data_IF_302902612554
#
_entry.id   IF_302902612554
#
_cell.length_a   1.000
_cell.length_b   1.000
_cell.length_c   1.000
_cell.angle_alpha   90.00
_cell.angle_beta   90.00
_cell.angle_gamma   90.00
#
_symmetry.space_group_name_H-M   'P 1'
#
loop_
_entity.id
_entity.type
_entity.pdbx_description
1 polymer ?
#
# COMPACT_ATOMS: atom_id res chain seq x y z
N UNK A 1 11.37 -18.55 -52.51
CA UNK A 1 10.37 -18.93 -52.27
C UNK A 1 9.42 -17.43 -51.19
N UNK A 2 9.08 -16.67 -52.44
CA UNK A 2 7.00 -16.48 -53.14
C UNK A 2 6.56 -16.33 -51.79
N UNK A 3 5.55 -15.78 -51.43
CA UNK A 3 4.11 -15.42 -51.52
C UNK A 3 4.13 -15.01 -49.79
N UNK A 4 3.22 -13.78 -49.15
CA UNK A 4 1.95 -13.85 -49.57
C UNK A 4 1.28 -12.33 -49.21
N UNK A 5 1.07 -11.59 -50.01
CA UNK A 5 0.56 -10.49 -49.27
C UNK A 5 -0.71 -10.71 -49.74
N UNK A 6 -1.49 -10.74 -48.72
CA UNK A 6 -2.94 -11.10 -48.14
C UNK A 6 -3.54 -9.35 -47.67
N UNK A 7 -4.14 -8.47 -48.85
CA UNK A 7 -4.84 -7.73 -48.49
C UNK A 7 -6.57 -8.73 -48.39
N UNK A 8 -7.28 -7.50 -47.38
CA UNK A 8 -8.39 -7.72 -47.39
C UNK A 8 -9.33 -6.69 -46.68
N UNK A 9 -10.13 -6.64 -47.77
CA UNK A 9 -11.16 -4.84 -47.44
C UNK A 9 -12.60 -5.64 -47.45
N UNK A 10 -13.59 -4.91 -46.94
CA UNK A 10 -14.99 -4.89 -47.26
C UNK A 10 -15.15 -5.01 -45.67
N UNK A 11 -15.77 -3.67 -45.24
CA UNK A 11 -17.48 -3.70 -45.08
C UNK A 11 -17.66 -2.61 -44.29
N UNK A 12 -17.84 -1.81 -44.82
CA UNK A 12 -18.61 -0.58 -44.01
C UNK A 12 -20.45 -0.64 -43.59
N UNK A 13 -20.82 -1.12 -42.56
CA UNK A 13 -22.03 -1.21 -42.62
C UNK A 13 -22.35 -0.39 -41.27
N UNK A 14 -22.94 1.11 -42.03
CA UNK A 14 -23.51 2.12 -41.85
C UNK A 14 -24.63 1.80 -41.01
N UNK A 15 -24.42 1.07 -39.29
CA UNK A 15 -26.08 0.76 -38.59
C UNK A 15 -25.94 1.72 -37.31
N UNK A 16 -26.85 2.88 -37.75
CA UNK A 16 -26.98 3.80 -36.43
C UNK A 16 -28.27 3.56 -35.75
N UNK A 17 -27.50 2.59 -34.87
CA UNK A 17 -27.79 2.10 -33.59
C UNK A 17 -27.48 2.68 -32.42
N UNK A 18 -28.21 3.48 -31.81
CA UNK A 18 -27.61 4.31 -30.53
C UNK A 18 -27.33 3.46 -29.87
N UNK A 19 -25.91 3.30 -29.79
CA UNK A 19 -25.26 2.55 -28.50
C UNK A 19 -25.40 2.86 -27.53
N UNK A 20 -26.21 2.09 -26.52
CA UNK A 20 -25.69 1.75 -25.15
C UNK A 20 -24.43 1.80 -25.03
N UNK A 21 -24.56 2.61 -24.03
CA UNK A 21 -23.25 3.23 -23.73
C UNK A 21 -22.48 2.26 -23.13
N UNK A 22 -21.48 1.50 -23.44
CA UNK A 22 -20.68 0.10 -23.33
C UNK A 22 -19.87 1.20 -22.38
N UNK A 23 -19.81 0.31 -21.42
CA UNK A 23 -18.32 0.98 -19.85
C UNK A 23 -17.56 0.73 -20.58
N UNK A 24 -16.35 2.10 -20.32
CA UNK A 24 -15.14 2.33 -21.21
C UNK A 24 -13.94 0.97 -20.23
N UNK A 25 -14.99 0.44 -19.45
CA UNK A 25 -14.46 -0.56 -18.64
C UNK A 25 -14.79 -2.04 -18.54
N UNK A 26 -14.59 -2.74 -19.53
CA UNK A 26 -14.93 -4.09 -19.73
C UNK A 26 -14.95 -5.07 -18.82
N UNK A 27 -13.92 -4.92 -17.64
CA UNK A 27 -14.10 -5.37 -16.73
C UNK A 27 -14.92 -4.97 -15.56
N UNK A 28 -15.71 -4.40 -15.47
CA UNK A 28 -16.86 -3.97 -14.48
C UNK A 28 -17.95 -4.66 -14.69
N UNK A 29 -18.09 -5.23 -15.75
CA UNK A 29 -19.45 -6.13 -15.81
C UNK A 29 -19.18 -7.28 -15.14
N UNK A 30 -17.76 -7.60 -15.20
CA UNK A 30 -17.58 -9.29 -14.65
C UNK A 30 -17.91 -9.30 -12.99
N UNK A 31 -18.25 -10.57 -13.17
CA UNK A 31 -19.04 -11.16 -11.72
C UNK A 31 -18.21 -11.97 -10.79
N UNK A 32 -16.91 -12.22 -11.74
CA UNK A 32 -15.82 -12.62 -10.42
C UNK A 32 -15.33 -12.11 -9.30
N UNK A 33 -14.82 -12.72 -8.24
CA UNK A 33 -13.80 -12.43 -7.27
C UNK A 33 -12.24 -12.54 -7.61
N UNK A 34 -11.33 -11.52 -7.50
CA UNK A 34 -10.00 -12.36 -7.48
C UNK A 34 -9.69 -13.45 -6.35
N UNK A 35 -9.43 -14.42 -6.68
CA UNK A 35 -8.83 -15.54 -6.13
C UNK A 35 -7.58 -15.09 -5.01
N UNK A 36 -7.02 -14.26 -5.27
CA UNK A 36 -5.44 -14.03 -4.41
C UNK A 36 -6.15 -12.66 -3.52
N UNK A 37 -7.39 -12.08 -3.21
CA UNK A 37 -7.49 -10.87 -2.74
C UNK A 37 -8.42 -10.84 -2.34
N UNK A 38 -9.18 -12.09 -2.75
CA UNK A 38 -10.95 -11.91 -2.41
C UNK A 38 -11.84 -10.75 -2.75
N UNK A 39 -11.18 -9.86 -3.53
CA UNK A 39 -11.49 -8.38 -4.20
C UNK A 39 -12.62 -8.75 -5.22
N UNK A 40 -13.51 -8.33 -5.57
CA UNK A 40 -14.59 -7.97 -6.91
C UNK A 40 -13.56 -7.51 -7.91
N UNK A 41 -13.73 -8.03 -9.46
CA UNK A 41 -12.86 -7.71 -10.10
C UNK A 41 -13.63 -6.56 -10.61
N UNK A 42 -14.47 -6.40 -10.75
CA UNK A 42 -15.62 -5.26 -10.86
C UNK A 42 -15.12 -4.06 -10.53
N UNK A 43 -14.83 -3.86 -8.97
CA UNK A 43 -14.58 -2.82 -8.38
C UNK A 43 -13.24 -2.81 -8.25
N UNK A 44 -12.92 -2.81 -8.86
CA UNK A 44 -10.97 -2.76 -9.55
C UNK A 44 -10.65 -1.33 -9.78
N UNK A 45 -9.67 -0.63 -9.38
CA UNK A 45 -9.87 0.68 -9.77
C UNK A 45 -8.86 0.73 -11.39
N UNK A 46 -8.29 0.13 -11.58
CA UNK A 46 -7.61 -0.77 -12.96
C UNK A 46 -7.90 -1.88 -13.65
N UNK A 47 -7.82 -2.66 -14.91
CA UNK A 47 -7.97 -3.43 -15.76
C UNK A 47 -7.38 -4.76 -14.38
N UNK A 48 -8.02 -5.68 -14.72
CA UNK A 48 -7.50 -7.23 -14.21
C UNK A 48 -6.20 -7.76 -14.73
N UNK A 49 -5.52 -8.87 -13.92
CA UNK A 49 -3.87 -9.22 -14.76
C UNK A 49 -4.83 -10.49 -15.19
N UNK A 50 -4.42 -10.95 -16.36
CA UNK A 50 -4.72 -12.22 -16.65
C UNK A 50 -3.33 -13.38 -16.60
N UNK A 51 -3.62 -13.64 -15.29
CA UNK A 51 -2.90 -14.99 -15.16
C UNK A 51 -2.97 -16.78 -16.15
N UNK A 52 -1.87 -16.90 -16.73
CA UNK A 52 -2.05 -18.28 -17.27
C UNK A 52 -2.43 -19.14 -16.24
N UNK A 53 -3.44 -19.60 -15.77
CA UNK A 53 -3.48 -20.89 -14.71
C UNK A 53 -3.33 -22.08 -15.48
N UNK A 54 -2.38 -23.05 -14.72
CA UNK A 54 -2.66 -24.74 -15.22
C UNK A 54 -3.42 -25.21 -14.20
N UNK A 55 -4.21 -25.93 -15.35
CA UNK A 55 -5.44 -26.93 -15.26
C UNK A 55 -4.96 -28.39 -14.27
N UNK A 56 -5.10 -28.82 -13.39
CA UNK A 56 -4.30 -30.07 -12.69
C UNK A 56 -4.36 -31.22 -13.57
N UNK A 57 -5.84 -31.00 -14.34
CA UNK A 57 -6.46 -32.08 -15.24
C UNK A 57 -6.22 -32.02 -16.36
N UNK A 58 -5.04 -33.09 -16.75
CA UNK A 58 -4.62 -33.32 -18.02
C UNK A 58 -5.21 -33.57 -19.25
N UNK A 59 -5.23 -32.63 -20.00
CA UNK A 59 -6.43 -31.95 -21.76
C UNK A 59 -6.99 -31.45 -21.55
N UNK A 60 -7.06 -30.96 -20.61
CA UNK A 60 -7.91 -29.24 -20.07
C UNK A 60 -7.29 -28.13 -20.57
N UNK A 61 -7.74 -27.57 -21.69
CA UNK A 61 -7.20 -26.37 -21.42
C UNK A 61 -7.50 -25.26 -20.87
N UNK A 62 -5.56 -24.40 -20.51
CA UNK A 62 -5.92 -23.60 -19.51
C UNK A 62 -6.85 -22.34 -19.67
N UNK A 63 -7.62 -21.54 -18.79
CA UNK A 63 -8.41 -20.81 -18.80
C UNK A 63 -7.44 -19.73 -17.91
N UNK A 64 -7.31 -18.90 -18.38
CA UNK A 64 -6.44 -17.67 -17.68
C UNK A 64 -7.41 -16.49 -16.42
N UNK A 65 -6.76 -17.03 -15.53
CA UNK A 65 -7.38 -16.04 -14.47
C UNK A 65 -7.34 -14.94 -14.09
N UNK A 66 -8.27 -13.70 -13.95
CA UNK A 66 -8.58 -12.52 -13.80
C UNK A 66 -7.89 -12.53 -11.91
N UNK A 67 -6.68 -11.04 -12.38
CA UNK A 67 -6.42 -11.24 -10.62
C UNK A 67 -5.98 -9.91 -10.67
N UNK A 68 -6.24 -9.13 -9.32
CA UNK A 68 -5.60 -8.21 -8.69
C UNK A 68 -4.21 -8.00 -9.05
N UNK A 69 -3.52 -7.09 -10.40
CA UNK A 69 -2.04 -7.52 -10.40
C UNK A 69 -1.28 -6.88 -9.58
N UNK A 70 -1.56 -5.10 -8.70
CA UNK A 70 -0.58 -5.03 -7.35
C UNK A 70 -0.73 -5.88 -6.61
N UNK A 71 -2.08 -6.46 -6.28
CA UNK A 71 -1.82 -7.25 -4.78
C UNK A 71 -1.29 -8.26 -4.94
N UNK A 72 -1.18 -9.41 -6.49
CA UNK A 72 -0.27 -10.16 -6.33
C UNK A 72 1.36 -9.67 -6.81
N UNK A 73 1.70 -8.62 -7.12
CA UNK A 73 3.23 -7.89 -7.29
C UNK A 73 3.89 -7.91 -5.89
N UNK A 74 2.77 -6.88 -4.95
CA UNK A 74 3.01 -6.79 -3.81
C UNK A 74 3.21 -8.08 -2.55
N UNK A 75 2.43 -9.18 -2.40
CA UNK A 75 2.45 -10.30 -1.87
C UNK A 75 3.44 -10.96 -2.50
N UNK A 76 3.95 -10.97 -3.66
CA UNK A 76 5.08 -12.04 -3.73
C UNK A 76 6.50 -11.48 -3.51
N UNK A 77 6.18 -10.10 -3.36
CA UNK A 77 7.54 -9.26 -3.19
C UNK A 77 7.68 -9.30 -1.64
N UNK A 78 6.15 -9.47 -0.82
CA UNK A 78 6.80 -9.83 0.52
C UNK A 78 6.68 -10.77 1.06
N UNK A 79 6.08 -11.94 0.86
CA UNK A 79 6.12 -13.21 1.25
C UNK A 79 7.17 -14.02 0.37
N UNK A 80 8.40 -13.39 -0.46
CA UNK A 80 9.27 -13.93 -1.75
C UNK A 80 8.84 -15.41 -2.16
N UNK A 81 7.00 -15.31 -2.26
CA UNK A 81 6.66 -17.20 -2.78
C UNK A 81 6.31 -16.68 -3.75
N UNK A 82 7.48 -17.07 -4.84
CA UNK A 82 6.73 -16.85 -6.41
C UNK A 82 5.41 -18.19 -7.15
N UNK A 83 5.03 -18.32 -6.54
CA UNK A 83 3.82 -19.57 -6.23
C UNK A 83 2.34 -18.82 -6.21
N UNK A 84 1.98 -19.12 -7.38
CA UNK A 84 0.54 -18.27 -7.53
C UNK A 84 -0.79 -18.96 -7.94
N UNK A 85 -1.36 -19.38 -7.11
CA UNK A 85 -2.52 -20.33 -7.46
C UNK A 85 -2.23 -22.04 -8.02
N UNK A 86 -0.97 -22.32 -7.27
CA UNK A 86 0.08 -23.80 -7.47
C UNK A 86 0.60 -23.97 -8.77
N UNK A 87 1.01 -22.72 -9.45
CA UNK A 87 1.67 -22.67 -10.12
C UNK A 87 2.78 -21.61 -9.84
N UNK A 88 4.24 -21.93 -10.22
CA UNK A 88 5.49 -21.20 -10.34
C UNK A 88 5.56 -20.28 -11.62
N UNK A 89 5.58 -19.08 -11.04
CA UNK A 89 5.24 -18.16 -12.06
C UNK A 89 6.88 -17.95 -13.04
N UNK A 90 6.91 -18.04 -13.88
CA UNK A 90 7.77 -17.90 -15.08
C UNK A 90 8.31 -16.77 -15.19
N UNK A 91 9.31 -16.89 -15.68
CA UNK A 91 10.16 -15.44 -16.12
C UNK A 91 9.15 -14.51 -17.00
N UNK A 92 8.49 -15.14 -17.88
CA UNK A 92 7.47 -14.47 -18.94
C UNK A 92 6.59 -14.03 -18.00
N UNK A 93 6.14 -14.75 -17.22
CA UNK A 93 4.76 -14.11 -16.15
C UNK A 93 5.33 -13.00 -15.38
N UNK A 94 6.48 -12.64 -14.72
CA UNK A 94 7.04 -11.75 -14.49
C UNK A 94 7.08 -10.53 -15.18
N UNK A 95 7.93 -10.74 -16.36
CA UNK A 95 8.11 -9.64 -17.33
C UNK A 95 6.43 -8.78 -17.52
N UNK A 96 5.70 -9.86 -18.19
CA UNK A 96 4.48 -9.62 -18.17
C UNK A 96 3.61 -9.10 -17.15
N UNK A 97 4.23 -9.15 -16.13
CA UNK A 97 3.62 -8.56 -14.68
C UNK A 97 4.15 -6.81 -14.63
N UNK A 98 5.36 -7.09 -14.72
CA UNK A 98 6.22 -6.11 -14.52
C UNK A 98 5.60 -4.66 -15.90
N UNK A 99 5.97 -5.26 -17.03
CA UNK A 99 5.11 -4.50 -18.57
C UNK A 99 3.53 -3.73 -17.76
N UNK A 100 2.36 -4.75 -16.97
CA UNK A 100 1.39 -4.71 -16.76
C UNK A 100 1.46 -3.24 -15.57
N UNK A 101 2.46 -3.44 -14.49
CA UNK A 101 2.67 -2.23 -13.60
C UNK A 101 3.14 -0.94 -14.21
N UNK A 102 4.17 -0.91 -14.97
CA UNK A 102 4.39 -0.06 -15.72
C UNK A 102 3.38 0.70 -16.81
N UNK A 103 2.54 -0.07 -17.28
CA UNK A 103 1.51 0.64 -18.38
C UNK A 103 0.39 1.13 -17.38
N UNK A 104 -0.20 0.50 -15.90
CA UNK A 104 -1.16 1.26 -15.57
C UNK A 104 -0.29 2.17 -14.79
N UNK A 105 0.80 2.22 -14.53
CA UNK A 105 1.73 3.66 -13.69
C UNK A 105 1.56 3.17 -12.26
N UNK A 106 1.38 1.73 -11.46
CA UNK A 106 1.05 1.35 -10.48
C UNK A 106 2.54 1.63 -9.51
N UNK A 107 3.62 2.19 -9.66
CA UNK A 107 4.33 2.48 -8.47
C UNK A 107 5.71 1.91 -9.18
N UNK A 108 7.15 1.95 -8.17
CA UNK A 108 8.05 1.11 -8.67
C UNK A 108 8.19 -0.15 -8.64
N UNK A 109 7.42 -0.90 -8.05
CA UNK A 109 7.20 -2.19 -7.53
C UNK A 109 7.27 -3.19 -9.10
N UNK A 110 8.62 -3.80 -9.10
CA UNK A 110 8.96 -4.81 -10.37
C UNK A 110 9.06 -6.07 -9.93
N UNK A 111 8.83 -7.59 -10.13
CA UNK A 111 9.58 -8.36 -9.83
C UNK A 111 11.04 -8.20 -10.47
N UNK A 112 10.98 -8.15 -11.76
CA UNK A 112 12.25 -8.20 -12.85
C UNK A 112 13.44 -7.74 -11.89
N UNK A 113 13.17 -6.43 -11.08
CA UNK A 113 14.17 -5.70 -10.43
C UNK A 113 14.37 -6.46 -9.49
N UNK A 114 13.39 -7.05 -8.77
CA UNK A 114 13.97 -7.50 -7.27
C UNK A 114 14.72 -8.95 -7.41
N UNK A 115 14.19 -9.89 -8.53
CA UNK A 115 15.27 -10.90 -9.23
C UNK A 115 16.78 -10.45 -9.28
N UNK A 116 16.49 -9.22 -9.83
CA UNK A 116 18.27 -9.04 -10.68
C UNK A 116 19.18 -8.62 -9.31
N UNK A 117 18.48 -7.47 -7.98
CA UNK A 117 18.97 -7.71 -7.13
C UNK A 117 19.60 -8.80 -6.01
N UNK A 118 18.30 -9.55 -6.09
CA UNK A 118 18.70 -10.95 -5.14
C UNK A 118 20.00 -11.85 -6.12
N UNK A 119 19.97 -11.55 -7.72
CA UNK A 119 21.72 -12.47 -8.13
C UNK A 119 22.85 -11.73 -7.87
N UNK A 120 22.61 -10.23 -7.75
CA UNK A 120 24.05 -9.33 -7.49
C UNK A 120 24.48 -9.82 -6.44
N UNK A 121 24.19 -10.79 -5.38
CA UNK A 121 25.22 -10.94 -4.23
C UNK A 121 25.38 -9.83 -3.32
N UNK A 122 25.54 -8.35 -3.88
CA UNK A 122 25.96 -7.34 -2.82
C UNK A 122 25.77 -6.85 -2.08
N UNK A 123 26.23 -6.55 -1.05
CA UNK A 123 25.17 -5.66 0.75
C UNK A 123 24.92 -4.62 -0.09
N UNK A 124 25.11 -3.94 -0.34
CA UNK A 124 24.39 -2.56 -1.86
C UNK A 124 22.61 -3.07 -2.31
N UNK A 125 22.68 -4.12 -2.70
CA UNK A 125 21.43 -4.99 -3.51
C UNK A 125 20.71 -5.32 -2.79
N UNK A 126 21.21 -6.24 -1.61
CA UNK A 126 20.59 -6.67 -0.58
C UNK A 126 20.02 -5.87 0.19
N UNK A 127 20.51 -4.53 0.21
CA UNK A 127 19.51 -3.36 1.15
C UNK A 127 18.87 -2.81 0.34
N UNK A 128 18.89 -2.48 -0.89
CA UNK A 128 18.11 -1.72 -1.49
C UNK A 128 16.84 -2.94 -1.85
N UNK A 129 17.10 -4.42 -2.21
CA UNK A 129 15.73 -5.66 -2.05
C UNK A 129 14.88 -5.12 -0.77
N UNK A 130 16.07 -5.17 0.31
CA UNK A 130 14.85 -5.28 1.72
C UNK A 130 14.30 -3.76 1.47
N UNK A 131 14.50 -2.66 1.28
CA UNK A 131 13.92 -1.46 1.10
C UNK A 131 12.46 -1.75 0.10
N UNK A 132 12.87 -2.28 -0.71
CA UNK A 132 11.77 -2.86 -1.60
C UNK A 132 10.56 -3.28 -0.93
N UNK A 133 11.18 -4.22 -0.24
CA UNK A 133 10.22 -5.40 0.16
C UNK A 133 9.26 -4.75 1.59
N UNK A 134 10.21 -3.62 1.99
CA UNK A 134 9.68 -3.23 3.41
C UNK A 134 8.44 -1.97 2.94
N UNK A 135 9.11 -1.41 1.90
CA UNK A 135 7.72 -0.50 1.26
C UNK A 135 6.43 -1.35 0.62
N UNK A 136 6.67 -2.30 -0.05
CA UNK A 136 5.93 -3.25 -0.37
C UNK A 136 5.01 -3.74 1.03
N UNK A 137 5.73 -3.97 2.10
CA UNK A 137 4.74 -4.70 3.09
C UNK A 137 3.55 -3.20 3.56
N UNK A 138 3.98 -2.13 3.33
CA UNK A 138 3.34 -1.03 3.68
C UNK A 138 2.21 -0.88 2.86
N UNK A 139 2.66 -1.04 1.74
CA UNK A 139 2.11 -0.65 0.12
C UNK A 139 0.48 -1.61 0.50
N UNK A 140 0.96 -3.02 0.78
CA UNK A 140 0.24 -4.04 0.54
C UNK A 140 -1.23 -3.54 1.50
N UNK A 141 -0.46 -3.66 2.76
CA UNK A 141 -1.77 -2.96 3.97
C UNK A 141 -2.79 -1.89 3.85
N UNK A 142 -1.88 -0.87 3.24
CA UNK A 142 -2.70 0.18 2.49
C UNK A 142 -3.68 -0.18 1.78
N UNK A 143 -3.28 -1.33 0.54
CA UNK A 143 -3.86 -1.70 -0.44
C UNK A 143 -5.50 -2.51 0.39
N UNK A 144 -4.69 -3.60 0.91
CA UNK A 144 -6.19 -4.18 2.05
C UNK A 144 -7.24 -3.58 2.54
N UNK A 145 -6.56 -2.58 3.47
CA UNK A 145 -7.27 -1.52 4.04
C UNK A 145 -8.34 -0.71 3.02
N UNK A 146 -8.14 -0.28 2.05
CA UNK A 146 -8.94 0.46 0.91
C UNK A 146 -10.27 -0.61 -0.01
N UNK A 147 -9.59 -2.22 -0.30
CA UNK A 147 -10.67 -3.11 -0.54
C UNK A 147 -11.56 -3.31 0.59
N UNK A 148 -10.83 -3.31 2.28
CA UNK A 148 -12.09 -3.22 2.96
C UNK A 148 -13.20 -2.41 2.98
N UNK A 149 -12.63 -1.13 2.92
CA UNK A 149 -13.68 0.04 3.16
C UNK A 149 -14.56 0.22 2.08
N UNK A 150 -13.79 -0.36 0.65
CA UNK A 150 -14.97 -0.29 -0.48
C UNK A 150 -15.64 -1.31 -0.64
N UNK A 151 -15.47 -2.45 0.10
CA UNK A 151 -16.25 -3.75 0.40
C UNK A 151 -17.39 -3.12 1.22
N UNK A 152 -17.31 -2.78 2.64
CA UNK A 152 -18.45 -1.96 3.39
C UNK A 152 -19.20 -1.16 2.62
N UNK A 153 -18.83 -0.49 1.64
CA UNK A 153 -19.26 0.90 1.04
C UNK A 153 -20.31 0.50 -0.10
N UNK A 154 -19.82 -1.01 -1.02
CA UNK A 154 -20.17 -0.78 -2.22
C UNK A 154 -21.28 -2.60 -1.98
N UNK A 155 -21.19 -3.04 -1.00
CA UNK A 155 -22.32 -3.58 -0.24
C UNK A 155 -23.97 -2.69 -0.10
N UNK A 156 -23.63 -1.53 0.13
CA UNK A 156 -24.89 -0.53 0.25
C UNK A 156 -25.25 -0.59 -1.03
N UNK A 157 -25.33 -1.46 -2.23
CA UNK A 157 -26.77 -1.15 -3.48
C UNK A 157 -27.77 -0.69 -2.70
N UNK A 158 -27.96 0.49 -2.71
CA UNK A 158 -29.03 1.21 -2.63
C UNK A 158 -30.35 0.25 -3.39
N UNK A 159 -30.95 -0.13 -2.69
CA UNK A 159 -32.08 -0.61 -3.76
C UNK A 159 -32.67 0.47 -4.58
N UNK A 160 -31.88 0.58 -6.08
CA UNK A 160 -32.47 1.13 -7.13
C UNK A 160 -34.26 1.70 -6.60
N UNK A 161 -34.35 3.01 -6.28
CA UNK A 161 -35.99 3.42 -5.58
C UNK A 161 -36.45 3.36 -7.51
N UNK A 162 -37.30 2.51 -7.94
CA UNK A 162 -37.62 2.36 -8.73
C UNK A 162 -38.88 3.15 -8.69
N UNK A 163 -38.83 3.96 -9.29
CA UNK A 163 -39.85 5.41 -9.25
C UNK A 163 -39.33 7.08 -9.05
N UNK A 164 -38.76 7.45 -9.85
CA UNK A 164 -39.89 8.86 -10.11
C UNK A 164 -38.64 9.71 -11.21
N UNK A 165 -39.11 9.80 -12.09
CA UNK A 165 -38.54 10.75 -13.05
C UNK A 165 -38.09 12.36 -12.37
N UNK A 166 -37.17 12.95 -12.98
CA UNK A 166 -37.27 14.19 -14.03
C UNK A 166 -35.78 14.83 -14.38
N UNK A 167 -35.77 14.41 -15.97
CA UNK A 167 -34.94 15.40 -16.03
C UNK A 167 -34.73 16.53 -16.59
N UNK A 168 -33.42 16.84 -15.94
CA UNK A 168 -32.90 18.40 -16.71
C UNK A 168 -31.48 17.95 -16.96
N UNK A 169 -31.68 18.18 -18.08
CA UNK A 169 -30.07 18.68 -18.46
C UNK A 169 -29.53 19.94 -18.57
N UNK A 170 -27.83 19.67 -17.87
CA UNK A 170 -27.15 21.06 -17.84
C UNK A 170 -25.86 20.77 -19.02
N UNK A 171 -25.82 20.78 -19.59
CA UNK A 171 -24.51 21.03 -20.30
C UNK A 171 -23.35 21.39 -20.06
N UNK A 172 -22.46 21.17 -20.26
CA UNK A 172 -21.04 21.36 -20.12
C UNK A 172 -20.07 22.60 -20.23
N UNK A 173 -19.47 22.43 -19.16
CA UNK A 173 -18.11 23.51 -19.94
C UNK A 173 -17.11 22.18 -19.74
N UNK A 174 -15.98 22.16 -20.90
CA UNK A 174 -14.57 21.90 -20.82
C UNK A 174 -13.57 23.03 -20.49
N UNK A 175 -12.88 23.04 -19.39
CA UNK A 175 -11.47 23.55 -19.27
C UNK A 175 -9.94 22.33 -19.44
N UNK A 176 -9.33 22.75 -20.90
CA UNK A 176 -8.53 22.50 -21.09
C UNK A 176 -7.16 23.04 -19.59
N UNK A 177 -6.25 21.80 -19.54
CA UNK A 177 -4.83 22.44 -18.66
C UNK A 177 -3.52 21.64 -19.18
N UNK A 178 -3.20 22.55 -19.89
CA UNK A 178 -1.61 22.48 -20.28
C UNK A 178 -0.22 23.09 -18.94
N UNK A 179 0.47 23.19 -19.21
CA UNK A 179 1.47 23.27 -18.23
C UNK A 179 1.67 24.66 -17.83
N UNK A 180 2.84 24.85 -16.67
CA UNK A 180 3.48 25.65 -16.67
C UNK A 180 4.20 26.48 -14.90
N UNK A 181 5.03 26.37 -14.83
CA UNK A 181 5.69 26.46 -13.53
C UNK A 181 5.16 28.43 -12.84
N UNK A 182 6.15 28.19 -11.77
CA UNK A 182 6.82 29.62 -10.96
C UNK A 182 5.41 30.83 -10.81
N UNK A 183 6.40 31.90 -9.94
CA UNK A 183 6.14 32.59 -9.20
C UNK A 183 4.66 33.53 -8.55
N UNK A 184 5.14 33.50 -7.26
CA UNK A 184 4.87 35.19 -6.42
C UNK A 184 3.11 34.86 -5.82
N UNK A 185 2.98 35.45 -4.69
CA UNK A 185 2.30 36.33 -4.06
C UNK A 185 1.83 37.66 -4.53
N UNK A 186 0.51 38.26 -4.36
CA UNK A 186 0.55 39.27 -3.08
C UNK A 186 -0.88 39.26 -2.53
N UNK A 187 -1.56 39.84 -1.72
CA UNK A 187 -2.65 39.70 -1.26
C UNK A 187 -3.67 40.70 -1.55
N UNK A 188 -4.92 40.41 -1.72
CA UNK A 188 -6.10 41.73 -2.17
C UNK A 188 -7.25 41.02 -1.39
N UNK A 189 -7.44 41.67 -0.04
CA UNK A 189 -8.74 42.83 -0.03
C UNK A 189 -10.48 42.31 -0.27
N UNK A 190 -11.43 41.93 0.65
CA UNK A 190 -12.63 42.49 0.53
C UNK A 190 -13.36 42.19 -0.68
N UNK A 191 -14.41 41.37 0.14
CA UNK A 191 -15.69 41.72 -0.63
C UNK A 191 -16.91 41.24 0.47
N UNK A 192 -17.65 42.06 0.84
CA UNK A 192 -18.76 42.16 1.65
C UNK A 192 -20.30 41.75 0.27
N UNK A 193 -21.00 41.26 0.87
CA UNK A 193 -21.98 40.73 -0.10
C UNK A 193 -23.22 40.11 0.36
N UNK A 194 -23.84 40.57 0.93
CA UNK A 194 -25.78 40.16 1.09
C UNK A 194 -26.16 39.57 1.91
N UNK A 195 -26.45 39.72 2.88
CA UNK A 195 -27.88 38.86 3.32
C UNK A 195 -28.99 39.69 2.87
N UNK A 196 -30.01 38.49 2.46
CA UNK A 196 -31.49 38.50 1.83
C UNK A 196 -32.10 37.57 3.08
N UNK A 197 -32.40 38.77 3.72
CA UNK A 197 -33.95 38.40 4.78
C UNK A 197 -35.08 37.66 3.81
N UNK A 198 -35.82 36.36 4.22
CA UNK A 198 -36.63 36.44 3.83
C UNK A 198 -37.49 35.66 4.98
N UNK A 199 -38.81 36.07 5.03
CA UNK A 199 -39.52 36.42 6.06
C UNK A 199 -40.49 35.08 6.38
N UNK A 200 -41.02 34.53 7.19
CA UNK A 200 -41.14 32.85 8.08
C UNK A 200 -43.11 32.96 7.18
N UNK A 201 -42.98 31.97 6.35
CA UNK A 201 -44.10 31.17 5.93
C UNK A 201 -44.73 30.67 7.48
N UNK A 202 -45.63 30.23 7.78
CA UNK A 202 -46.05 29.34 8.72
C UNK A 202 -46.71 28.25 8.66
N UNK A 203 -46.00 27.16 8.47
CA UNK A 203 -47.05 25.75 7.92
C UNK A 203 -46.94 25.07 9.41
N UNK A 204 -48.23 24.59 9.72
CA UNK A 204 -48.78 24.15 10.56
C UNK A 204 -47.50 22.95 11.30
N UNK A 205 -47.60 22.92 12.31
CA UNK A 205 -46.21 22.03 13.25
C UNK A 205 -47.51 21.07 13.81
N UNK A 206 -46.62 19.70 13.26
CA UNK A 206 -47.16 18.57 13.24
C UNK A 206 -47.15 18.54 14.94
N UNK A 207 -47.51 17.51 15.37
CA UNK A 207 -47.20 16.97 17.07
C UNK A 207 -46.08 16.88 17.58
N UNK A 208 -45.57 18.31 18.69
CA UNK A 208 -44.23 17.81 19.37
C UNK A 208 -43.97 16.39 19.70
N UNK A 209 -43.36 15.73 18.81
CA UNK A 209 -42.68 14.49 19.80
C UNK A 209 -41.42 14.99 20.26
N UNK A 210 -41.21 14.75 21.64
CA UNK A 210 -40.21 14.63 22.52
C UNK A 210 -39.12 14.46 22.42
N UNK A 211 -38.08 15.76 22.24
CA UNK A 211 -36.40 15.10 21.44
C UNK A 211 -36.09 14.13 22.14
N UNK A 212 -35.62 13.40 21.26
CA UNK A 212 -35.37 11.42 22.11
C UNK A 212 -33.92 12.40 23.27
N UNK A 213 -34.03 11.73 24.34
CA UNK A 213 -32.81 12.49 25.50
C UNK A 213 -31.51 12.25 24.85
N UNK A 214 -30.72 12.95 24.25
CA UNK A 214 -29.77 13.16 23.85
C UNK A 214 -28.48 12.49 24.83
N UNK A 215 -28.80 12.26 25.75
CA UNK A 215 -28.08 12.04 27.25
C UNK A 215 -26.63 11.25 27.34
N UNK A 216 -27.04 9.66 26.02
CA UNK A 216 -25.96 8.58 26.03
C UNK A 216 -24.57 8.87 25.14
N UNK A 217 -24.89 9.21 24.36
CA UNK A 217 -24.10 9.45 23.30
C UNK A 217 -23.26 10.69 23.97
N UNK A 218 -23.07 11.13 24.68
CA UNK A 218 -21.85 12.14 25.89
C UNK A 218 -21.00 11.27 26.44
N UNK A 219 -21.30 11.01 27.02
CA UNK A 219 -20.87 9.66 28.05
C UNK A 219 -20.46 8.82 27.57
N UNK A 220 -20.61 7.87 26.26
CA UNK A 220 -19.97 7.13 25.58
C UNK A 220 -18.80 7.89 25.29
N UNK A 221 -18.73 8.95 24.23
CA UNK A 221 -17.27 9.79 24.12
C UNK A 221 -16.65 10.27 24.96
N UNK A 222 -16.99 10.63 26.29
CA UNK A 222 -15.96 10.44 27.37
C UNK A 222 -15.79 9.25 27.57
N UNK A 223 -15.94 8.48 27.90
CA UNK A 223 -15.39 6.76 27.99
C UNK A 223 -14.29 6.62 27.16
N UNK A 224 -14.74 6.78 25.62
CA UNK A 224 -13.42 6.34 24.62
C UNK A 224 -12.54 7.68 24.23
N UNK A 225 -12.94 8.98 25.03
CA UNK A 225 -11.51 9.60 25.01
C UNK A 225 -10.98 8.93 26.35
N UNK A 226 -11.52 8.30 27.70
CA UNK A 226 -10.41 8.32 29.06
C UNK A 226 -9.69 7.29 28.47
N UNK A 227 -10.48 6.19 27.55
CA UNK A 227 -9.37 4.98 27.16
C UNK A 227 -8.20 5.14 26.27
N UNK A 228 -8.28 6.33 25.15
CA UNK A 228 -7.28 6.47 24.70
C UNK A 228 -6.38 6.79 25.31
N UNK A 229 -6.60 7.84 26.57
CA UNK A 229 -5.89 8.80 27.30
C UNK A 229 -5.20 7.43 27.85
N UNK A 230 -5.67 6.23 28.72
CA UNK A 230 -4.81 5.06 29.31
C UNK A 230 -4.39 4.27 28.25
N UNK A 231 -4.35 4.50 26.87
CA UNK A 231 -3.49 3.63 25.85
C UNK A 231 -2.47 4.71 25.71
N UNK A 232 -2.29 5.98 25.85
CA UNK A 232 -1.17 6.50 25.54
C UNK A 232 -0.24 6.71 27.02
N UNK A 233 -0.59 6.56 27.71
CA UNK A 233 0.14 6.60 28.91
C UNK A 233 0.77 4.88 29.09
N UNK A 234 -0.11 3.81 28.49
CA UNK A 234 0.66 2.61 28.74
C UNK A 234 2.04 2.56 27.80
N UNK A 235 1.68 3.28 26.46
CA UNK A 235 2.34 3.41 25.43
C UNK A 235 4.10 3.98 25.87
N UNK A 236 3.81 5.44 26.77
CA UNK A 236 4.89 6.24 27.06
C UNK A 236 5.56 5.31 28.15
N UNK A 237 4.93 4.51 28.97
CA UNK A 237 5.51 3.69 30.25
C UNK A 237 6.25 2.44 29.36
N UNK A 238 5.63 2.00 28.40
CA UNK A 238 6.22 0.67 27.69
C UNK A 238 7.73 1.47 27.18
N UNK A 239 7.50 2.86 26.07
CA UNK A 239 8.52 3.22 25.89
C UNK A 239 10.05 3.42 26.61
N UNK A 240 9.86 3.86 28.06
CA UNK A 240 10.15 4.34 29.07
C UNK A 240 11.38 2.98 29.61
N UNK A 241 9.94 2.46 29.79
CA UNK A 241 10.75 0.38 30.00
C UNK A 241 11.98 0.37 28.82
N UNK A 242 11.61 0.41 27.56
CA UNK A 242 12.40 0.04 26.42
C UNK A 242 13.85 1.00 26.92
N UNK A 243 13.72 2.68 26.83
CA UNK A 243 14.76 2.78 27.63
C UNK A 243 15.40 2.66 28.65
N UNK A 244 15.19 2.96 29.35
CA UNK A 244 16.39 1.96 30.90
C UNK A 244 16.38 0.23 30.33
N UNK A 245 16.17 -0.63 29.76
CA UNK A 245 16.89 -1.44 29.28
C UNK A 245 17.92 -1.95 28.16
N UNK A 246 17.81 -0.51 27.49
CA UNK A 246 18.91 -0.16 26.36
C UNK A 246 20.19 0.31 27.16
N UNK A 247 19.44 1.61 28.12
CA UNK A 247 20.62 1.95 29.23
C UNK A 247 21.69 0.98 29.88
N UNK A 248 20.75 0.32 30.51
CA UNK A 248 20.86 -0.94 31.40
C UNK A 248 22.26 -1.63 30.14
N UNK A 249 21.86 -2.31 28.93
CA UNK A 249 22.36 -2.96 27.99
C UNK A 249 23.73 -2.20 27.71
N UNK A 250 23.75 -0.80 27.74
CA UNK A 250 25.29 -0.26 27.13
C UNK A 250 26.22 -0.18 28.34
N UNK A 251 25.71 0.41 29.53
CA UNK A 251 26.45 0.23 30.97
C UNK A 251 27.25 -1.00 31.02
N UNK A 252 26.36 -2.23 30.56
CA UNK A 252 26.79 -3.81 30.72
C UNK A 252 28.20 -3.82 29.48
N UNK A 253 27.91 -3.46 28.40
CA UNK A 253 28.69 -3.60 27.48
C UNK A 253 30.16 -2.32 27.70
N UNK A 254 30.11 -0.96 28.81
CA UNK A 254 30.98 -0.33 29.33
C UNK A 254 32.07 -1.04 30.10
N UNK A 255 31.06 -1.90 30.91
CA UNK A 255 31.47 -2.55 31.98
C UNK A 255 32.91 -3.79 31.54
N UNK A 256 32.24 -4.53 30.66
CA UNK A 256 32.62 -5.67 29.77
C UNK A 256 34.36 -5.48 29.25
N UNK A 257 34.20 -3.93 28.45
CA UNK A 257 35.06 -3.32 28.08
C UNK A 257 36.08 -2.87 28.76
N UNK A 258 35.94 -2.29 29.88
CA UNK A 258 36.86 -2.00 30.89
C UNK A 258 37.87 -3.23 31.17
N UNK A 259 36.89 -4.01 32.05
CA UNK A 259 37.38 -5.67 32.35
C UNK A 259 38.21 -6.15 30.86
N UNK A 260 38.26 -6.08 29.76
CA UNK A 260 39.17 -6.59 28.78
C UNK A 260 40.37 -5.67 29.01
N UNK A 261 40.09 -4.39 28.97
CA UNK A 261 41.24 -3.67 29.29
C UNK A 261 42.15 -3.56 30.56
N UNK A 262 41.58 -4.16 31.47
CA UNK A 262 42.36 -4.54 32.65
C UNK A 262 42.81 -5.58 33.06
N UNK A 263 42.89 -7.19 31.80
CA UNK A 263 43.45 -8.26 31.37
C UNK A 263 44.43 -7.64 30.65
N UNK A 264 44.11 -6.86 29.62
CA UNK A 264 44.67 -6.94 28.70
C UNK A 264 46.50 -6.30 29.32
N UNK A 265 46.26 -5.06 30.18
CA UNK A 265 47.35 -4.42 30.47
C UNK A 265 47.97 -5.27 31.71
N UNK A 266 47.06 -6.20 32.66
CA UNK A 266 47.74 -6.79 33.50
C UNK A 266 48.97 -8.09 32.92
N UNK A 267 48.45 -8.41 31.81
CA UNK A 267 49.12 -9.63 30.51
C UNK A 267 50.32 -8.94 30.19
N UNK A 268 49.92 -7.54 29.94
CA UNK A 268 51.48 -6.76 29.54
C UNK A 268 52.79 -7.04 30.21
N UNK A 269 52.05 -6.53 31.25
CA UNK A 269 52.87 -6.07 32.91
C UNK A 269 53.58 -7.10 33.32
N UNK A 270 52.74 -8.79 33.08
CA UNK A 270 53.60 -10.04 32.99
C UNK A 270 54.76 -10.15 32.30
N UNK A 271 54.17 -10.19 30.80
CA UNK A 271 55.30 -10.33 29.49
C UNK A 271 56.61 -8.93 30.17
N UNK A 272 56.17 -7.78 30.62
CA UNK A 272 57.53 -7.00 31.08
C UNK A 272 58.13 -7.42 32.28
N UNK A 273 57.97 -8.58 32.80
CA UNK A 273 58.29 -9.27 34.45
C UNK A 273 59.16 -10.22 33.79
N UNK A 274 58.80 -11.21 33.14
CA UNK A 274 59.39 -11.99 32.23
C UNK A 274 60.23 -11.52 31.34
N UNK A 275 60.48 -10.45 30.73
CA UNK A 275 61.14 -10.03 30.19
C UNK A 275 62.91 -9.13 30.74
N UNK A 276 62.61 -8.95 32.11
CA UNK A 276 63.72 -8.27 32.87
C UNK A 276 64.79 -9.43 33.21
N UNK A 277 65.93 -9.99 32.65
CA UNK A 277 66.92 -10.82 32.99
C UNK A 277 67.76 -10.67 33.97
N UNK A 278 67.52 -11.64 34.75
CA UNK A 278 68.13 -11.79 35.99
C UNK A 278 69.42 -11.42 35.81
N UNK A 279 69.54 -9.90 36.20
CA UNK A 279 71.61 -9.63 36.30
C UNK A 279 71.95 -10.15 37.83
N UNK A 280 72.25 -11.17 37.78
CA UNK A 280 73.12 -12.27 38.86
C UNK A 280 73.85 -10.91 39.59
N UNK A 281 74.01 -10.99 40.73
CA UNK A 281 74.53 -9.83 41.57
C UNK A 281 76.12 -10.12 41.30
N UNK A 282 76.51 -9.11 41.39
CA UNK A 282 78.48 -9.35 41.70
C UNK A 282 78.27 -9.78 42.67
N UNK A 283 79.23 -11.33 42.83
CA UNK A 283 79.80 -12.29 43.98
C UNK A 283 81.23 -10.88 44.10
N UNK A 284 80.95 -10.24 45.25
CA UNK A 284 82.18 -9.92 45.92
C UNK A 284 83.16 -11.11 46.46
N UNK A 285 84.39 -10.69 45.95
CA UNK A 285 85.46 -11.65 46.31
C UNK A 285 86.83 -10.83 45.89
#
# INVERSE_FOLDING_TARGET
>A
ARGSAGRSGGHAAKGAGKSEGHSLRWWTDVAEVCPLSGFPIALLPYPPFKLQAVSPQRGSRETPKLVDGPYLVLSVLCSWRFEVLGKALTVADVNALDLYMKRCKLGPFRLGRALELLSEHSPEAHKELEEIRFTARRRLEGLKHIQRVRLTRGGEVQPAAEGSGRVEAVTGTQHDASMSEERTTPAVVGQQGRRQQQQPQQLQQPPRQQPPARRPQQQQQMQQQMQQQQFQQQRQQQQQQQHQHQQQQQQQQQQQQQQQLQKQSQQEQQQQRQQQPHQKQPQHR
#
